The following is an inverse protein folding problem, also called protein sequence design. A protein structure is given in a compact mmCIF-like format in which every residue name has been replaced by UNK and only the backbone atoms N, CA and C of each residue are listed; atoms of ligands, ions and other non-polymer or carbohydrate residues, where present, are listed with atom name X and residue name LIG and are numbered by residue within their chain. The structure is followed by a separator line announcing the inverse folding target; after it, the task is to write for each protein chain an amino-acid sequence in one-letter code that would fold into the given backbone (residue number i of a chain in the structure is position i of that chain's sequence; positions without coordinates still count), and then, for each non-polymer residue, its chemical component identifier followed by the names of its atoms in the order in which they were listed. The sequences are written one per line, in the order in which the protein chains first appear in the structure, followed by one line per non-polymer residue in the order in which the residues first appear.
data_IF_106004044730
#
_entry.id   IF_106004044730
#
_cell.length_a   1.000
_cell.length_b   1.000
_cell.length_c   1.000
_cell.angle_alpha   90.00
_cell.angle_beta   90.00
_cell.angle_gamma   90.00
#
_symmetry.space_group_name_H-M   'P 1'
#
loop_
_entity.id
_entity.type
_entity.pdbx_description
1 polymer ?
#
# COMPACT_ATOMS: atom_id res chain seq x y z
N UNK A 1 6.06 -12.71 -15.51
CA UNK A 1 4.63 -12.76 -14.43
C UNK A 1 3.58 -12.14 -14.93
N UNK A 2 3.64 -11.10 -15.49
CA UNK A 2 2.81 -9.85 -16.22
C UNK A 2 1.73 -10.66 -16.77
N UNK A 3 2.05 -11.96 -17.49
CA UNK A 3 1.04 -12.67 -18.98
C UNK A 3 0.21 -13.49 -18.02
N UNK A 4 0.95 -13.43 -17.12
CA UNK A 4 -0.32 -14.56 -15.65
C UNK A 4 -1.00 -14.05 -14.82
N UNK A 5 -0.88 -13.00 -14.84
CA UNK A 5 -1.91 -11.64 -14.10
C UNK A 5 -2.58 -10.77 -15.09
N UNK A 6 -2.48 -10.67 -16.19
CA UNK A 6 -3.64 -10.15 -17.27
C UNK A 6 -4.21 -11.46 -17.52
N UNK A 7 -3.89 -12.75 -17.55
CA UNK A 7 -4.48 -13.95 -17.96
C UNK A 7 -5.36 -13.98 -16.82
N UNK A 8 -5.05 -14.08 -15.46
CA UNK A 8 -6.52 -14.01 -14.30
C UNK A 8 -7.21 -13.16 -14.29
N UNK A 9 -6.98 -11.52 -14.72
CA UNK A 9 -7.80 -10.53 -14.75
C UNK A 9 -9.32 -10.93 -16.06
N UNK A 10 -8.29 -11.55 -17.35
CA UNK A 10 -9.61 -11.53 -18.45
C UNK A 10 -10.19 -13.06 -18.37
N UNK A 11 -9.59 -13.85 -17.19
CA UNK A 11 -10.95 -15.11 -17.29
C UNK A 11 -11.65 -14.66 -15.73
N UNK A 12 -11.17 -13.70 -14.56
CA UNK A 12 -12.21 -13.16 -14.02
C UNK A 12 -13.22 -12.30 -14.82
N UNK A 13 -13.03 -11.60 -15.82
CA UNK A 13 -14.20 -10.67 -16.72
C UNK A 13 -14.81 -11.86 -17.94
N UNK A 14 -14.09 -12.78 -18.08
CA UNK A 14 -14.87 -13.49 -18.79
C UNK A 14 -15.84 -14.51 -18.25
N UNK A 15 -15.36 -14.83 -16.79
CA UNK A 15 -16.57 -15.88 -15.98
C UNK A 15 -17.77 -14.61 -15.26
N UNK A 16 -17.77 -13.15 -15.44
CA UNK A 16 -18.82 -12.21 -14.75
C UNK A 16 -19.61 -12.41 -16.15
N UNK A 17 -19.39 -12.32 -17.75
CA UNK A 17 -20.17 -12.19 -18.82
C UNK A 17 -20.45 -13.42 -19.09
N UNK A 18 -19.86 -14.76 -19.08
CA UNK A 18 -20.38 -15.53 -19.47
C UNK A 18 -21.95 -15.97 -18.44
N UNK A 19 -22.24 -15.49 -17.79
CA UNK A 19 -23.36 -15.85 -16.87
C UNK A 19 -24.17 -14.40 -16.73
N UNK A 20 -24.11 -13.35 -17.68
CA UNK A 20 -24.40 -12.36 -17.72
C UNK A 20 -25.62 -12.52 -18.82
N UNK A 21 -25.64 -14.23 -19.43
CA UNK A 21 -26.70 -14.75 -20.27
C UNK A 21 -27.66 -15.28 -20.07
N UNK A 22 -27.44 -15.78 -18.65
CA UNK A 22 -28.19 -16.83 -18.16
C UNK A 22 -29.62 -15.97 -17.27
N UNK A 23 -29.46 -15.15 -17.14
CA UNK A 23 -30.64 -13.90 -16.72
C UNK A 23 -31.88 -13.10 -17.48
N UNK A 24 -32.69 -13.97 -18.13
CA UNK A 24 -33.96 -13.54 -18.97
C UNK A 24 -34.86 -12.88 -18.59
N UNK A 25 -34.83 -12.26 -16.87
CA UNK A 25 -35.44 -11.45 -16.59
C UNK A 25 -35.23 -10.16 -16.58
N UNK A 26 -35.94 -9.16 -17.27
CA UNK A 26 -35.18 -7.61 -17.34
C UNK A 26 -35.09 -6.95 -15.85
N UNK A 27 -33.90 -6.57 -15.35
CA UNK A 27 -33.98 -5.90 -14.36
C UNK A 27 -35.03 -4.38 -14.18
N UNK A 28 -35.87 -4.82 -13.46
CA UNK A 28 -37.51 -3.93 -13.88
C UNK A 28 -37.10 -2.56 -12.81
N UNK A 29 -35.60 -2.92 -12.26
CA UNK A 29 -36.10 -1.57 -10.96
C UNK A 29 -34.49 -0.75 -11.70
N UNK A 30 -34.97 0.73 -11.42
CA UNK A 30 -33.62 2.00 -11.63
C UNK A 30 -32.23 1.13 -11.63
N UNK A 31 -31.27 1.73 -12.22
CA UNK A 31 -29.97 1.49 -11.97
C UNK A 31 -30.20 2.44 -10.69
N UNK A 32 -29.35 2.18 -9.94
CA UNK A 32 -28.87 3.01 -8.27
C UNK A 32 -29.95 2.88 -7.47
N UNK A 33 -31.12 2.21 -7.90
CA UNK A 33 -31.93 2.10 -6.72
C UNK A 33 -31.92 1.65 -5.21
N UNK A 34 -30.45 1.30 -5.03
CA UNK A 34 -30.56 0.12 -3.76
C UNK A 34 -28.70 0.85 -3.50
N UNK A 35 -29.11 1.55 -2.39
CA UNK A 35 -27.45 1.92 -2.12
C UNK A 35 -27.42 1.07 -0.80
N UNK A 36 -25.96 1.07 -0.33
CA UNK A 36 -25.47 0.55 0.90
C UNK A 36 -24.16 0.87 1.51
N UNK A 37 -23.97 0.89 2.60
CA UNK A 37 -22.48 1.57 3.24
C UNK A 37 -22.12 0.32 3.69
N UNK A 38 -20.62 0.68 4.17
CA UNK A 38 -19.77 -0.63 4.38
C UNK A 38 -18.82 0.11 5.64
N UNK A 39 -18.45 -0.06 6.40
CA UNK A 39 -17.55 0.24 7.80
C UNK A 39 -16.85 -0.80 8.14
N UNK A 40 -15.27 -0.77 8.41
CA UNK A 40 -14.85 -1.96 8.53
C UNK A 40 -13.28 -1.88 8.81
N UNK A 41 -12.26 -2.49 8.79
CA UNK A 41 -11.00 -2.71 9.28
C UNK A 41 -10.61 -3.48 8.30
N UNK A 42 -9.18 -3.44 7.80
CA UNK A 42 -8.32 -4.16 7.21
C UNK A 42 -6.96 -4.11 7.10
N UNK A 43 -6.30 -4.13 6.36
CA UNK A 43 -4.49 -4.27 6.28
C UNK A 43 -4.20 -2.63 5.60
N UNK A 44 -5.71 -2.15 4.91
CA UNK A 44 -5.61 -0.78 4.65
C UNK A 44 -5.52 0.19 5.91
N UNK A 45 -6.18 -0.25 6.95
CA UNK A 45 -6.91 0.99 8.07
C UNK A 45 -7.94 0.60 8.03
N UNK A 46 -8.70 1.81 8.95
CA UNK A 46 -9.95 1.66 8.48
C UNK A 46 -10.63 2.26 7.71
N UNK A 47 -11.85 1.26 6.95
CA UNK A 47 -12.45 1.71 5.66
C UNK A 47 -13.93 2.18 6.07
N UNK A 48 -14.24 2.99 4.88
CA UNK A 48 -15.62 3.45 4.96
C UNK A 48 -15.87 3.94 3.21
N UNK A 49 -17.09 2.60 2.94
CA UNK A 49 -17.41 2.57 1.70
C UNK A 49 -19.07 2.85 1.53
N UNK A 50 -19.46 3.18 -0.15
CA UNK A 50 -20.77 3.22 -0.57
C UNK A 50 -20.70 2.61 -1.96
N UNK A 51 -21.77 1.78 -1.97
CA UNK A 51 -21.75 1.00 -3.04
C UNK A 51 -23.18 1.02 -3.34
N UNK A 52 -23.40 1.16 -4.68
CA UNK A 52 -24.80 1.19 -5.48
C UNK A 52 -24.92 -0.72 -6.25
N UNK A 53 -26.09 -1.50 -6.61
CA UNK A 53 -26.33 -2.34 -7.28
C UNK A 53 -26.80 -1.79 -8.75
N UNK A 54 -25.88 -2.22 -9.07
CA UNK A 54 -25.79 -2.01 -10.73
C UNK A 54 -26.60 -2.96 -11.51
N UNK A 55 -26.19 -4.48 -11.77
CA UNK A 55 -27.04 -5.33 -11.62
C UNK A 55 -27.14 -6.52 -10.60
N UNK A 56 -28.08 -7.56 -11.03
CA UNK A 56 -28.34 -8.46 -9.79
C UNK A 56 -27.15 -9.04 -9.71
N UNK A 57 -26.15 -9.28 -10.43
CA UNK A 57 -24.53 -9.88 -10.13
C UNK A 57 -23.74 -8.60 -9.97
N UNK A 58 -23.82 -7.57 -10.17
CA UNK A 58 -23.01 -6.38 -10.23
C UNK A 58 -22.98 -5.48 -9.18
N UNK A 59 -22.53 -5.14 -8.69
CA UNK A 59 -22.53 -4.14 -7.61
C UNK A 59 -21.10 -3.13 -8.01
N UNK A 60 -20.85 -2.08 -7.68
CA UNK A 60 -20.23 -0.74 -8.30
C UNK A 60 -19.73 -0.02 -6.59
N UNK A 61 -18.61 0.17 -6.16
CA UNK A 61 -18.60 0.76 -4.45
C UNK A 61 -17.59 1.60 -5.02
N UNK A 62 -17.39 2.86 -4.10
CA UNK A 62 -16.63 3.71 -3.96
C UNK A 62 -16.12 3.58 -2.15
N UNK A 63 -14.62 3.97 -1.97
CA UNK A 63 -14.50 3.97 -0.44
C UNK A 63 -13.14 4.61 -0.30
N UNK A 64 -13.11 5.08 1.12
CA UNK A 64 -11.63 5.68 1.57
C UNK A 64 -11.42 4.23 2.55
N UNK A 65 -10.58 4.60 2.88
CA UNK A 65 -9.15 3.74 3.42
C UNK A 65 -8.22 4.64 4.17
N UNK A 66 -8.39 4.77 5.87
CA UNK A 66 -7.76 5.64 6.47
C UNK A 66 -6.44 4.64 7.41
N UNK A 67 -5.48 4.65 7.18
CA UNK A 67 -4.42 4.07 7.87
C UNK A 67 -3.76 5.19 9.19
N UNK A 68 -4.53 5.11 10.05
CA UNK A 68 -3.81 5.86 11.15
C UNK A 68 -1.94 5.99 11.12
N UNK A 69 -1.38 6.83 11.37
CA UNK A 69 -0.17 6.82 11.72
C UNK A 69 0.64 5.90 12.95
N UNK A 70 1.03 4.68 12.35
CA UNK A 70 1.82 4.06 13.51
C UNK A 70 3.08 4.06 13.17
N UNK A 71 3.73 4.67 14.40
CA UNK A 71 5.20 4.81 14.92
C UNK A 71 6.29 3.67 15.34
N UNK A 72 7.08 3.27 14.64
CA UNK A 72 7.86 1.77 14.83
C UNK A 72 9.11 2.52 15.26
N UNK A 73 9.52 2.67 16.46
CA UNK A 73 11.35 2.69 16.64
C UNK A 73 12.13 1.28 16.06
N UNK A 74 12.93 1.73 15.20
CA UNK A 74 14.13 1.02 15.10
C UNK A 74 15.71 1.68 15.53
N UNK A 75 16.36 0.57 15.68
CA UNK A 75 17.96 0.91 15.52
C UNK A 75 18.65 0.97 14.05
N UNK A 76 19.27 1.97 13.51
CA UNK A 76 20.11 2.05 12.40
C UNK A 76 20.99 2.83 12.87
N UNK A 77 22.00 1.56 11.97
CA UNK A 77 23.67 2.17 11.78
C UNK A 77 23.61 3.61 11.18
N UNK A 78 24.33 4.18 11.88
CA UNK A 78 25.44 5.80 10.84
C UNK A 78 26.52 5.21 10.54
N UNK A 79 26.85 5.37 9.81
CA UNK A 79 28.68 5.01 8.92
C UNK A 79 28.76 6.81 8.01
N UNK A 80 29.96 6.97 8.40
CA UNK A 80 30.89 8.01 7.50
C UNK A 80 31.14 7.45 6.25
N UNK A 81 30.95 8.18 5.06
CA UNK A 81 31.05 7.71 3.58
C UNK A 81 32.79 8.35 3.48
N UNK A 82 33.75 7.21 3.36
CA UNK A 82 35.28 7.27 3.04
C UNK A 82 35.59 8.03 1.90
N UNK A 83 35.95 9.14 1.58
CA UNK A 83 35.99 9.42 0.13
C UNK A 83 37.48 8.79 -0.35
N UNK A 84 38.14 8.16 0.45
CA UNK A 84 39.32 7.48 -0.60
C UNK A 84 39.24 5.99 -0.32
N UNK A 85 39.32 5.21 -1.30
CA UNK A 85 39.58 3.57 -1.44
C UNK A 85 40.93 3.26 -0.51
N UNK A 86 40.41 2.63 0.48
CA UNK A 86 40.82 1.73 1.65
C UNK A 86 40.83 2.04 2.61
N UNK A 87 40.36 3.44 3.07
CA UNK A 87 39.94 3.83 4.77
C UNK A 87 38.82 3.43 5.00
N UNK A 88 39.05 2.31 6.14
CA UNK A 88 37.59 2.14 6.78
C UNK A 88 37.01 3.28 7.30
N UNK A 89 35.55 2.50 7.84
CA UNK A 89 34.70 3.54 8.54
C UNK A 89 35.16 4.35 9.89
N UNK A 90 35.89 5.85 10.26
CA UNK A 90 35.71 5.93 10.81
C UNK A 90 35.40 6.69 12.42
N UNK A 91 33.84 6.42 11.91
CA UNK A 91 32.80 6.60 12.84
C UNK A 91 31.81 6.05 12.37
N UNK A 92 30.99 5.24 13.84
CA UNK A 92 29.88 4.27 13.57
C UNK A 92 29.25 4.58 14.81
N UNK A 93 27.69 4.75 14.74
CA UNK A 93 26.90 5.26 15.32
C UNK A 93 26.04 4.27 15.46
N UNK A 94 25.02 3.96 16.64
CA UNK A 94 23.39 3.57 16.11
C UNK A 94 22.85 4.63 16.77
N UNK A 95 21.52 5.06 15.75
CA UNK A 95 20.62 5.90 16.59
C UNK A 95 19.33 5.01 16.21
N UNK A 96 18.54 5.71 17.05
CA UNK A 96 16.72 5.45 17.11
C UNK A 96 16.18 6.18 16.13
N UNK A 97 15.67 5.67 14.97
CA UNK A 97 14.99 6.05 14.10
C UNK A 97 13.66 5.46 14.46
N UNK A 98 12.87 6.47 13.72
CA UNK A 98 11.62 6.28 13.93
C UNK A 98 10.84 6.03 12.60
N UNK A 99 10.16 5.02 12.29
CA UNK A 99 9.30 4.53 11.21
C UNK A 99 7.97 5.42 11.42
N UNK A 100 7.24 6.04 10.40
CA UNK A 100 6.06 5.91 10.11
C UNK A 100 5.13 5.72 9.39
N UNK A 101 3.95 4.70 9.36
CA UNK A 101 2.92 4.49 8.43
C UNK A 101 1.77 4.87 9.19
N UNK A 102 1.58 5.92 7.35
CA UNK A 102 0.09 6.51 7.70
C UNK A 102 0.18 6.75 6.40
N UNK A 103 -1.29 6.52 6.16
CA UNK A 103 -1.84 6.58 4.21
C UNK A 103 -3.67 6.88 4.18
N UNK A 104 -3.89 7.78 3.71
CA UNK A 104 -5.07 7.55 3.06
C UNK A 104 -5.06 7.28 1.20
N UNK A 105 -6.18 6.33 0.89
CA UNK A 105 -6.71 5.59 -0.41
C UNK A 105 -7.68 5.79 -0.68
N UNK A 106 -8.23 6.01 -1.99
CA UNK A 106 -9.91 6.18 -2.27
C UNK A 106 -9.69 4.82 -3.13
N UNK A 107 -10.71 3.88 -2.96
CA UNK A 107 -10.55 2.76 -3.64
C UNK A 107 -12.13 2.59 -4.74
N UNK A 108 -11.86 2.78 -6.04
CA UNK A 108 -13.04 2.50 -6.88
C UNK A 108 -13.44 0.92 -7.30
N UNK A 109 -14.09 -0.07 -7.26
CA UNK A 109 -14.41 -1.32 -7.31
C UNK A 109 -15.55 -2.21 -7.93
N UNK A 110 -15.62 -3.21 -8.40
CA UNK A 110 -16.63 -3.54 -8.95
C UNK A 110 -16.75 -5.24 -8.33
N UNK A 111 -17.89 -5.19 -7.37
CA UNK A 111 -17.97 -6.74 -7.08
C UNK A 111 -18.84 -7.37 -7.98
N UNK A 112 -18.17 -8.21 -8.94
CA UNK A 112 -19.23 -8.98 -9.29
C UNK A 112 -19.71 -10.87 -8.53
N UNK A 113 -20.91 -11.20 -8.39
CA UNK A 113 -21.05 -12.52 -7.75
C UNK A 113 -21.75 -13.06 -8.96
N UNK A 114 -20.68 -14.01 -8.89
CA UNK A 114 -20.65 -15.08 -10.14
C UNK A 114 -21.59 -16.22 -9.75
N UNK A 115 -22.21 -16.47 -9.02
CA UNK A 115 -23.67 -17.66 -8.67
C UNK A 115 -24.76 -16.87 -8.45
N UNK A 116 -24.72 -15.78 -9.02
CA UNK A 116 -26.50 -14.70 -9.02
C UNK A 116 -26.75 -14.13 -8.00
N UNK A 117 -27.88 -13.50 -8.02
CA UNK A 117 -27.95 -12.63 -6.95
C UNK A 117 -28.37 -12.66 -5.72
N UNK A 118 -28.38 -13.94 -5.18
CA UNK A 118 -28.60 -14.92 -4.09
C UNK A 118 -27.29 -15.28 -3.47
N UNK A 119 -25.83 -15.01 -4.13
CA UNK A 119 -24.61 -15.57 -3.49
C UNK A 119 -24.73 -14.91 -2.98
N UNK A 120 -23.08 -14.92 -1.52
CA UNK A 120 -22.72 -14.00 -1.12
C UNK A 120 -21.17 -14.34 -1.76
N UNK A 121 -20.60 -15.02 -1.98
CA UNK A 121 -19.47 -14.89 -2.99
C UNK A 121 -19.40 -14.23 -3.95
N UNK A 122 -17.88 -13.28 -3.46
CA UNK A 122 -18.11 -11.90 -5.09
C UNK A 122 -16.46 -11.98 -5.62
N UNK A 123 -15.98 -11.79 -6.72
CA UNK A 123 -14.69 -11.38 -7.31
C UNK A 123 -15.17 -9.77 -7.18
N UNK A 124 -13.93 -9.65 -7.26
CA UNK A 124 -13.96 -7.83 -7.03
C UNK A 124 -12.85 -7.15 -7.70
N UNK A 125 -12.99 -6.35 -8.65
CA UNK A 125 -11.61 -5.72 -9.30
C UNK A 125 -12.15 -4.20 -9.55
N UNK A 126 -10.74 -3.68 -9.65
CA UNK A 126 -10.86 -1.91 -9.29
C UNK A 126 -9.52 -1.35 -9.46
N UNK A 127 -9.36 -0.34 -8.79
CA UNK A 127 -8.55 0.14 -8.77
C UNK A 127 -7.99 1.18 -6.91
N UNK A 128 -7.04 1.42 -6.69
CA UNK A 128 -6.75 2.29 -5.29
C UNK A 128 -6.01 3.77 -5.81
N UNK A 129 -6.48 4.47 -5.41
CA UNK A 129 -5.52 5.79 -5.67
C UNK A 129 -5.16 6.60 -4.18
N UNK A 130 -4.11 7.12 -4.66
CA UNK A 130 -3.47 7.60 -3.62
C UNK A 130 -2.79 7.26 -2.53
N UNK A 131 -2.14 7.37 -1.28
CA UNK A 131 -1.25 7.17 -0.14
C UNK A 131 -0.15 6.87 -1.24
N UNK A 132 0.83 7.22 -1.79
CA UNK A 132 1.71 6.85 -2.63
C UNK A 132 2.91 6.30 -1.22
N UNK A 133 2.93 7.11 -0.68
CA UNK A 133 3.80 7.17 0.71
C UNK A 133 3.62 6.06 1.72
N UNK A 134 4.43 4.65 1.98
CA UNK A 134 4.09 3.30 2.71
C UNK A 134 4.71 3.82 3.55
N UNK A 135 5.47 4.66 4.30
CA UNK A 135 6.55 4.50 5.30
C UNK A 135 7.31 5.86 5.38
N UNK A 136 7.36 6.56 6.40
CA UNK A 136 8.62 7.96 6.64
C UNK A 136 9.46 7.13 7.26
N UNK A 137 10.64 7.35 7.24
CA UNK A 137 11.53 7.45 8.03
C UNK A 137 12.60 8.49 8.49
N UNK A 138 12.36 8.99 10.64
CA UNK A 138 13.04 9.73 10.72
C UNK A 138 14.55 9.42 11.70
N UNK A 139 15.07 10.07 11.85
CA UNK A 139 16.03 10.06 12.67
C UNK A 139 16.79 11.03 12.75
N UNK A 140 17.65 10.99 14.31
CA UNK A 140 18.35 12.26 14.75
C UNK A 140 19.77 11.76 15.55
N UNK A 141 21.11 12.03 15.20
CA UNK A 141 22.40 12.30 15.88
C UNK A 141 22.33 13.44 16.17
N UNK A 142 23.26 13.57 17.55
CA UNK A 142 23.81 14.69 18.50
C UNK A 142 25.37 14.35 17.78
N UNK A 143 25.78 12.87 17.85
CA UNK A 143 27.06 12.96 17.80
C UNK A 143 27.66 13.46 16.34
N UNK A 144 26.78 13.43 15.34
CA UNK A 144 26.69 13.64 13.51
C UNK A 144 26.99 15.33 14.01
N UNK A 145 25.88 15.88 14.53
CA UNK A 145 25.77 17.83 14.75
C UNK A 145 27.35 18.06 15.12
N UNK A 146 27.96 17.52 16.28
CA UNK A 146 28.91 17.80 16.86
C UNK A 146 30.21 17.79 16.73
N UNK A 147 30.44 16.20 14.83
CA UNK A 147 31.36 16.20 14.19
C UNK A 147 31.45 16.83 13.16
N UNK A 148 30.32 17.67 12.36
CA UNK A 148 29.66 18.05 11.52
C UNK A 148 30.64 19.59 11.82
N UNK A 149 30.46 20.04 13.25
CA UNK A 149 30.63 21.67 13.45
C UNK A 149 32.39 21.40 14.24
N UNK A 150 32.88 20.11 14.63
CA UNK A 150 34.18 20.47 14.38
C UNK A 150 35.22 20.38 12.90
N UNK A 151 34.24 19.46 12.65
CA UNK A 151 34.79 19.82 10.52
C UNK A 151 34.04 20.21 10.01
N UNK A 152 33.84 21.15 9.24
CA UNK A 152 32.66 21.48 8.11
C UNK A 152 32.94 20.93 7.03
N UNK A 153 34.06 20.16 6.73
CA UNK A 153 34.28 19.33 5.07
C UNK A 153 33.31 18.03 5.68
N UNK A 154 33.19 17.51 6.42
CA UNK A 154 32.30 16.19 6.19
C UNK A 154 30.87 16.43 6.35
N UNK A 155 30.55 17.62 6.06
CA UNK A 155 29.32 17.83 5.85
C UNK A 155 28.62 16.83 4.59
N UNK A 156 27.63 16.10 4.58
CA UNK A 156 26.78 14.80 3.46
C UNK A 156 27.62 14.26 4.04
N UNK A 157 28.80 13.84 4.25
CA UNK A 157 29.28 12.49 4.48
C UNK A 157 29.04 11.43 5.48
N UNK A 158 27.88 11.95 6.18
CA UNK A 158 27.15 10.92 7.40
C UNK A 158 26.02 10.25 6.23
N UNK A 159 25.36 9.13 6.87
CA UNK A 159 24.75 8.60 6.20
C UNK A 159 24.69 7.39 7.36
N UNK A 160 22.56 7.29 6.81
CA UNK A 160 22.59 6.28 7.86
C UNK A 160 21.52 4.83 6.78
N UNK A 161 21.99 3.68 6.99
CA UNK A 161 22.35 2.52 6.37
C UNK A 161 21.27 1.98 6.79
N UNK A 162 20.18 2.07 5.70
CA UNK A 162 18.68 1.40 5.77
C UNK A 162 18.52 0.32 4.40
N UNK A 163 19.60 -0.83 5.33
CA UNK A 163 19.74 -2.23 3.97
C UNK A 163 20.94 -1.69 2.92
N UNK A 164 20.08 -1.51 1.15
CA UNK A 164 21.17 -1.03 0.41
C UNK A 164 20.55 0.47 0.40
N UNK A 165 19.97 0.87 1.04
CA UNK A 165 20.21 2.64 1.14
C UNK A 165 20.93 3.16 2.02
N UNK A 166 21.65 4.26 1.35
CA UNK A 166 22.51 5.36 1.73
C UNK A 166 21.31 6.45 2.13
N UNK A 167 20.43 6.94 3.56
CA UNK A 167 20.08 8.07 3.73
C UNK A 167 21.05 9.27 4.13
N UNK A 168 21.47 10.21 3.33
CA UNK A 168 22.22 11.43 4.24
C UNK A 168 21.89 12.29 5.40
N UNK A 169 22.60 12.70 6.22
CA UNK A 169 22.11 13.05 7.22
C UNK A 169 21.87 14.67 7.12
N UNK A 170 21.01 15.66 7.03
CA UNK A 170 21.20 17.33 7.04
C UNK A 170 22.12 17.68 7.83
N UNK A 171 22.85 19.19 7.93
CA UNK A 171 23.91 19.65 8.26
C UNK A 171 23.38 19.67 10.39
N UNK A 172 21.83 19.59 10.34
CA UNK A 172 21.30 19.60 11.66
C UNK A 172 21.29 18.04 12.88
N UNK A 173 21.69 17.52 11.44
CA UNK A 173 21.88 16.14 12.33
C UNK A 173 20.76 14.87 12.20
N UNK A 174 19.25 15.83 11.32
CA UNK A 174 18.56 14.92 11.33
C UNK A 174 18.54 14.19 9.49
N UNK A 175 17.82 13.00 10.00
CA UNK A 175 18.13 12.02 8.77
C UNK A 175 16.71 11.58 8.51
N UNK A 176 15.88 11.59 7.05
CA UNK A 176 14.92 12.00 6.96
C UNK A 176 14.70 10.84 5.34
N UNK A 177 13.62 9.97 5.34
CA UNK A 177 13.87 9.16 3.91
C UNK A 177 12.07 8.63 4.05
N UNK A 178 11.90 8.53 2.72
CA UNK A 178 10.44 7.90 2.52
C UNK A 178 10.32 7.44 1.45
N UNK A 179 9.46 6.00 1.96
CA UNK A 179 9.59 4.62 1.33
C UNK A 179 7.87 5.31 0.25
N UNK A 180 7.98 5.46 -1.06
CA UNK A 180 7.06 5.30 -2.16
C UNK A 180 6.87 4.49 -2.95
N UNK A 181 5.42 4.33 -3.45
CA UNK A 181 4.98 3.13 -4.21
C UNK A 181 4.26 3.91 -5.51
N UNK A 182 3.47 3.56 -6.78
CA UNK A 182 2.74 4.10 -7.28
C UNK A 182 1.48 4.71 -6.34
N UNK A 183 1.28 5.74 -6.85
CA UNK A 183 -0.51 6.43 -6.28
C UNK A 183 -1.41 5.73 -7.33
N UNK A 184 -1.30 5.12 -8.02
CA UNK A 184 -2.18 4.51 -8.44
C UNK A 184 -2.21 2.88 -8.89
N UNK A 185 -3.41 2.34 -8.01
CA UNK A 185 -2.95 0.74 -7.83
C UNK A 185 -4.08 0.29 -8.87
N UNK A 186 -3.62 -0.83 -9.34
CA UNK A 186 -5.18 -2.17 -9.94
C UNK A 186 -5.09 -3.04 -8.87
N UNK A 187 -6.28 -3.74 -8.47
CA UNK A 187 -6.81 -4.14 -7.23
C UNK A 187 -7.57 -5.45 -7.78
N UNK A 188 -7.09 -6.46 -7.86
CA UNK A 188 -8.07 -7.92 -7.60
C UNK A 188 -8.25 -8.42 -6.72
N UNK A 189 -9.35 -8.69 -6.31
CA UNK A 189 -9.76 -9.61 -4.40
C UNK A 189 -10.71 -10.82 -5.43
N UNK A 190 -11.44 -11.31 -3.95
CA UNK A 190 -12.59 -12.29 -3.72
C UNK A 190 -12.90 -11.68 -2.14
N UNK A 191 -14.17 -12.77 -2.15
CA UNK A 191 -14.87 -12.02 -0.84
C UNK A 191 -16.17 -13.20 -0.37
N UNK A 192 -16.79 -12.83 0.52
CA UNK A 192 -17.90 -13.24 0.98
C UNK A 192 -18.86 -11.58 1.60
N UNK A 193 -19.91 -12.18 1.40
CA UNK A 193 -20.82 -10.80 1.72
C UNK A 193 -20.84 -9.48 1.09
N UNK A 194 -22.00 -9.23 0.75
CA UNK A 194 -22.45 -8.03 -0.02
C UNK A 194 -22.43 -6.46 0.43
N UNK A 195 -22.11 -5.78 -0.63
CA UNK A 195 -22.09 -4.37 0.39
C UNK A 195 -22.88 -3.54 0.05
N UNK A 196 -24.54 -4.03 -0.76
CA UNK A 196 -25.71 -3.97 -0.69
C UNK A 196 -26.22 -5.27 -0.09
N UNK A 197 -26.39 -5.19 1.52
CA UNK A 197 -27.15 -6.50 1.55
C UNK A 197 -28.75 -6.51 1.52
N UNK A 198 -29.16 -7.71 1.18
CA UNK A 198 -30.39 -7.74 0.70
C UNK A 198 -31.63 -7.55 2.58
N UNK A 199 -31.07 -8.00 3.66
CA UNK A 199 -31.11 -7.60 4.75
C UNK A 199 -30.89 -6.53 5.18
N UNK A 200 -31.30 -5.34 6.43
CA UNK A 200 -30.88 -4.42 6.68
C UNK A 200 -29.76 -4.28 6.79
N UNK A 201 -28.77 -5.58 7.76
CA UNK A 201 -27.58 -5.44 7.76
C UNK A 201 -26.87 -6.55 7.22
N UNK A 202 -25.49 -6.23 6.65
CA UNK A 202 -24.62 -7.61 6.58
C UNK A 202 -23.57 -7.44 6.91
N UNK A 203 -22.50 -8.26 6.78
CA UNK A 203 -20.81 -9.09 7.51
C UNK A 203 -20.54 -9.22 6.08
N UNK A 204 -19.04 -8.16 5.86
CA UNK A 204 -18.17 -8.42 4.46
C UNK A 204 -16.87 -8.66 5.20
N UNK A 205 -16.40 -10.05 4.55
CA UNK A 205 -14.96 -10.40 4.03
C UNK A 205 -14.64 -10.55 2.90
N UNK A 206 -13.59 -9.48 2.42
CA UNK A 206 -12.45 -9.57 1.24
C UNK A 206 -11.45 -10.05 1.27
N UNK A 207 -10.68 -10.66 0.65
CA UNK A 207 -9.20 -11.11 0.34
C UNK A 207 -8.88 -10.61 -0.97
N UNK A 208 -7.72 -10.07 -1.16
CA UNK A 208 -7.43 -9.50 -2.33
C UNK A 208 -5.86 -8.87 -2.25
N UNK A 209 -5.21 -8.18 -3.39
CA UNK A 209 -4.19 -7.51 -3.77
C UNK A 209 -4.17 -6.28 -4.57
N UNK A 210 -3.46 -5.73 -4.16
CA UNK A 210 -3.25 -4.27 -5.27
C UNK A 210 -1.58 -4.27 -5.51
N UNK A 211 -1.87 -4.31 -6.84
CA UNK A 211 -0.46 -4.33 -7.69
C UNK A 211 -0.15 -2.55 -8.04
N UNK A 212 1.17 -2.55 -6.81
CA UNK A 212 1.79 -1.09 -6.30
C UNK A 212 2.86 -0.66 -6.74
N UNK A 213 3.63 -1.79 -7.96
CA UNK A 213 4.83 -1.83 -8.46
C UNK A 213 5.72 -1.71 -7.32
N UNK A 214 7.53 -1.14 -8.15
CA UNK A 214 8.25 -1.67 -7.09
C UNK A 214 8.49 -0.07 -6.34
N UNK A 215 8.80 -0.82 -4.62
CA UNK A 215 9.41 0.34 -4.10
C UNK A 215 9.96 1.22 -3.93
N UNK A 216 10.11 2.48 -4.17
CA UNK A 216 11.59 3.51 -4.31
C UNK A 216 11.52 4.13 -2.97
N UNK A 217 12.92 4.60 -2.73
CA UNK A 217 13.54 5.08 -1.51
C UNK A 217 13.15 6.74 -2.15
N UNK A 218 13.27 7.61 -1.32
CA UNK A 218 12.97 9.20 -1.50
C UNK A 218 13.75 10.08 0.00
N UNK A 219 14.43 10.71 -0.81
CA UNK A 219 15.36 11.71 0.42
C UNK A 219 15.05 13.03 -0.36
N UNK A 220 13.80 14.09 0.70
CA UNK A 220 13.82 15.21 0.23
C UNK A 220 13.49 15.59 -1.34
N UNK A 221 12.69 14.70 -1.21
CA UNK A 221 11.72 14.26 -2.88
C UNK A 221 12.62 13.91 -3.70
N UNK A 222 14.12 13.73 -3.84
CA UNK A 222 15.05 12.75 -4.70
C UNK A 222 14.67 11.43 -4.78
N UNK A 223 14.95 10.52 -5.40
CA UNK A 223 15.25 9.11 -5.55
C UNK A 223 16.09 9.21 -5.92
N UNK A 224 16.59 8.27 -4.58
CA UNK A 224 17.90 7.43 -4.02
C UNK A 224 17.67 6.01 -4.94
N UNK A 225 19.26 6.06 -5.92
CA UNK A 225 19.61 5.10 -6.53
C UNK A 225 20.16 3.75 -5.43
N UNK A 226 19.88 2.43 -5.68
CA UNK A 226 20.98 2.04 -4.87
C UNK A 226 22.12 1.86 -4.77
N UNK A 227 23.04 1.95 -4.13
CA UNK A 227 24.50 2.31 -4.07
C UNK A 227 24.95 0.96 -3.45
N UNK A 228 25.46 -0.01 -4.72
CA UNK A 228 25.94 -1.33 -5.47
C UNK A 228 27.39 -1.42 -3.70
N UNK A 229 27.75 -0.34 -3.25
CA UNK A 229 28.69 -0.66 -2.42
C UNK A 229 28.30 -0.65 -0.93
N UNK A 230 27.41 -0.79 -0.82
CA UNK A 230 26.62 -1.13 0.45
C UNK A 230 26.74 -2.95 0.92
N UNK A 231 27.31 -3.00 2.02
CA UNK A 231 28.14 -4.28 2.69
C UNK A 231 26.64 -4.78 2.64
N UNK A 232 25.42 -4.72 3.14
CA UNK A 232 24.52 -4.96 3.47
C UNK A 232 23.32 -5.78 2.59
N UNK A 233 24.18 -6.84 1.96
CA UNK A 233 22.94 -7.80 1.28
C UNK A 233 21.84 -8.34 2.29
N UNK A 234 20.96 -6.93 3.04
CA UNK A 234 20.11 -7.89 3.75
C UNK A 234 18.32 -8.76 2.89
N UNK A 235 17.82 -9.30 3.64
CA UNK A 235 16.84 -10.25 2.80
C UNK A 235 15.61 -9.54 2.76
N UNK A 236 15.56 -8.17 3.49
CA UNK A 236 14.50 -6.81 3.21
C UNK A 236 14.36 -6.54 2.05
N UNK A 237 15.48 -5.89 1.21
CA UNK A 237 15.74 -5.26 0.10
C UNK A 237 15.19 -6.03 -1.19
N UNK A 238 15.52 -7.77 -0.61
CA UNK A 238 15.28 -8.46 -1.93
C UNK A 238 13.86 -9.07 -2.03
N UNK A 239 13.09 -8.98 -0.72
CA UNK A 239 11.91 -8.80 -0.32
C UNK A 239 11.13 -7.83 -1.34
N UNK A 240 11.69 -6.15 -0.40
CA UNK A 240 10.98 -5.25 -0.82
C UNK A 240 10.99 -5.29 -2.65
N UNK A 241 12.15 -5.36 -3.44
CA UNK A 241 12.02 -5.57 -4.85
C UNK A 241 11.29 -6.65 -5.23
N UNK A 242 10.97 -7.56 -4.43
CA UNK A 242 10.26 -8.90 -5.27
C UNK A 242 8.56 -8.35 -5.41
N UNK A 243 8.43 -7.90 -4.40
CA UNK A 243 7.03 -7.53 -3.70
C UNK A 243 6.71 -6.59 -4.54
N UNK A 244 5.91 -6.88 -5.75
CA UNK A 244 5.17 -5.64 -6.07
C UNK A 244 3.41 -5.58 -5.94
N UNK A 245 2.92 -6.55 -4.94
CA UNK A 245 1.84 -7.02 -4.27
C UNK A 245 1.87 -6.54 -3.00
N UNK A 246 1.03 -5.53 -2.90
CA UNK A 246 0.61 -5.37 -1.42
C UNK A 246 -0.90 -6.09 -0.93
N UNK A 247 -0.85 -7.21 0.09
CA UNK A 247 -2.14 -8.29 0.33
C UNK A 247 -3.49 -7.33 1.21
N UNK A 248 -4.19 -7.31 0.35
CA UNK A 248 -5.73 -6.79 1.18
C UNK A 248 -6.31 -7.38 1.68
N UNK A 249 -6.70 -7.47 3.27
CA UNK A 249 -7.50 -8.28 3.90
C UNK A 249 -8.50 -7.17 5.11
N UNK A 250 -9.89 -7.46 4.35
CA UNK A 250 -11.16 -6.41 5.22
C UNK A 250 -11.81 -7.42 5.56
N UNK A 251 -12.62 -6.87 7.14
CA UNK A 251 -13.92 -6.86 7.43
C UNK A 251 -14.15 -5.77 7.21
N UNK A 252 -15.91 -5.90 7.11
CA UNK A 252 -16.82 -4.89 7.40
C UNK A 252 -17.75 -5.30 7.70
N UNK A 253 -19.25 -4.16 8.31
CA UNK A 253 -20.61 -4.28 8.49
C UNK A 253 -21.24 -3.63 7.11
N UNK A 254 -21.64 -4.11 6.84
CA UNK A 254 -22.51 -3.30 5.58
C UNK A 254 -23.95 -3.12 5.73
N UNK A 255 -24.39 -1.95 5.53
CA UNK A 255 -25.97 -1.50 5.57
C UNK A 255 -26.17 -0.71 4.99
N UNK A 256 -27.81 -1.39 4.17
CA UNK A 256 -28.74 -0.73 3.22
C UNK A 256 -29.40 0.55 3.73
N UNK A 257 -29.02 1.24 2.75
CA UNK A 257 -29.85 2.88 3.16
C UNK A 257 -30.95 2.96 1.94
N UNK A 258 -30.94 2.68 1.01
CA UNK A 258 -32.22 2.26 -0.13
C UNK A 258 -32.61 1.07 -0.68
#
# INVERSE_FOLDING_TARGET
MKKKAISLLVLATTICFTNAKAQTKPFTRGTFDRVGVNVGVGTEGVHLSVASVYTNFLEVSMGLNIMPNVNINSEVDVNQISTQPGEGYTFSERINAQGSFGRTTLDVKANCYPFGGNSLFFVSAGFSFGGSTLAELTGFSEKVVNEIRNNPNLEGRFVAEVDKYNIKFENDGHVKGSFRVKGFRPYVGLGVGRMVPKRRVGVRFEVGCQFMGSVKVYQSNTQLSIDQMAKGGGDFSDIVEKINLYPVLKLGISTRVL
#
